data_IF_222238867554
#
_entry.id   IF_222238867554
#
_cell.length_a   1.000
_cell.length_b   1.000
_cell.length_c   1.000
_cell.angle_alpha   90.00
_cell.angle_beta   90.00
_cell.angle_gamma   90.00
#
_symmetry.space_group_name_H-M   'P 1'
#
loop_
_entity.id
_entity.type
_entity.pdbx_description
1 polymer ?
#
# COMPACT_ATOMS: atom_id res chain seq x y z
N UNK A 1 -5.50 -4.58 -12.65
CA UNK A 1 -4.27 -3.71 -12.98
C UNK A 1 -4.09 -2.65 -11.62
N UNK A 2 -4.05 -2.42 -10.53
CA UNK A 2 -3.94 -2.07 -9.36
C UNK A 2 -2.97 -2.43 -8.14
N UNK A 3 -2.34 -2.87 -8.22
CA UNK A 3 -1.34 -3.77 -7.75
C UNK A 3 -0.27 -4.76 -8.12
N UNK A 4 0.04 -4.45 -8.98
CA UNK A 4 1.44 -4.74 -9.75
C UNK A 4 2.60 -3.25 -10.01
N UNK A 5 3.05 -3.23 -8.66
CA UNK A 5 3.48 -2.26 -8.25
C UNK A 5 5.15 -3.42 -7.96
N UNK A 6 6.31 -2.99 -8.56
CA UNK A 6 7.42 -4.19 -8.46
C UNK A 6 8.16 -3.02 -9.01
N UNK A 7 9.15 -2.95 -7.87
CA UNK A 7 10.32 -1.89 -7.74
C UNK A 7 11.32 -1.44 -9.18
N UNK A 8 11.18 -0.21 -8.99
CA UNK A 8 12.70 0.11 -9.61
C UNK A 8 12.12 1.78 -9.89
N UNK A 9 13.45 2.59 -10.10
CA UNK A 9 13.13 4.18 -9.72
C UNK A 9 12.67 4.72 -11.21
N UNK A 10 12.45 3.82 -12.22
CA UNK A 10 11.12 3.92 -13.25
C UNK A 10 10.18 4.22 -13.17
N UNK A 11 9.57 3.36 -12.23
CA UNK A 11 8.17 3.09 -11.82
C UNK A 11 7.56 4.27 -10.89
N UNK A 12 8.55 5.26 -10.39
CA UNK A 12 7.99 6.52 -9.58
C UNK A 12 7.32 7.49 -10.72
N UNK A 13 8.54 7.21 -11.66
CA UNK A 13 8.14 8.66 -12.29
C UNK A 13 7.03 8.14 -13.40
N UNK A 14 7.10 7.17 -13.51
CA UNK A 14 5.37 6.35 -14.51
C UNK A 14 4.69 6.37 -13.42
N UNK A 15 4.51 5.98 -12.39
CA UNK A 15 3.55 6.09 -11.73
C UNK A 15 2.80 7.48 -11.57
N UNK A 16 3.53 8.38 -11.13
CA UNK A 16 2.92 10.06 -11.21
C UNK A 16 2.88 10.50 -12.44
N UNK A 17 2.83 9.93 -13.68
CA UNK A 17 2.62 9.98 -14.93
C UNK A 17 0.76 9.48 -15.15
N UNK A 18 0.60 8.34 -15.25
CA UNK A 18 -0.25 7.39 -14.94
C UNK A 18 -1.25 8.07 -13.84
N UNK A 19 -0.97 8.45 -12.93
CA UNK A 19 -1.60 9.37 -11.53
C UNK A 19 -2.10 10.69 -11.67
N UNK A 20 -1.29 11.54 -12.82
CA UNK A 20 -1.59 13.03 -13.10
C UNK A 20 -1.29 13.52 -12.05
N UNK A 21 -0.19 13.30 -10.90
CA UNK A 21 0.52 13.95 -10.35
C UNK A 21 0.92 15.46 -10.21
N UNK A 22 0.23 16.35 -9.42
CA UNK A 22 0.82 17.67 -9.23
C UNK A 22 2.15 17.49 -9.22
N UNK A 23 3.10 18.20 -10.52
CA UNK A 23 4.56 18.28 -10.96
C UNK A 23 5.17 19.16 -9.80
N UNK A 24 4.77 19.66 -9.19
CA UNK A 24 5.21 21.03 -8.00
C UNK A 24 5.40 20.13 -6.27
N UNK A 25 4.87 19.25 -6.39
CA UNK A 25 5.09 17.43 -5.36
C UNK A 25 6.10 16.91 -5.33
N UNK A 26 6.72 16.34 -4.22
CA UNK A 26 7.53 15.62 -4.38
C UNK A 26 7.08 14.32 -3.34
N UNK A 27 7.73 13.25 -3.09
CA UNK A 27 7.62 12.05 -2.61
C UNK A 27 8.09 12.23 -1.28
N UNK A 28 8.03 12.12 -0.06
CA UNK A 28 8.78 12.15 1.14
C UNK A 28 8.41 11.26 1.90
N UNK A 29 9.38 10.23 2.46
CA UNK A 29 8.73 9.17 3.58
C UNK A 29 8.73 10.35 4.61
N UNK A 30 7.05 9.87 5.17
CA UNK A 30 6.64 10.25 6.40
C UNK A 30 7.01 8.98 7.68
N UNK A 31 7.02 8.50 7.77
CA UNK A 31 8.00 7.42 8.90
C UNK A 31 8.08 5.99 8.29
N UNK A 32 9.25 5.53 8.90
CA UNK A 32 9.91 3.99 8.66
C UNK A 32 9.94 3.41 9.86
N UNK A 33 9.76 2.45 9.99
CA UNK A 33 10.18 1.42 11.03
C UNK A 33 10.66 0.28 10.95
N UNK A 34 11.44 -0.82 11.75
CA UNK A 34 11.47 -2.20 11.17
C UNK A 34 10.66 -3.24 12.38
N UNK A 35 10.45 -4.19 11.30
CA UNK A 35 9.51 -5.42 12.10
C UNK A 35 10.44 -6.78 11.91
N UNK A 36 10.45 -6.96 13.51
CA UNK A 36 11.41 -8.18 13.37
C UNK A 36 10.44 -9.11 14.02
N UNK A 37 9.45 -10.09 13.46
CA UNK A 37 8.04 -10.74 13.83
C UNK A 37 9.07 -12.31 14.36
N UNK A 38 8.75 -12.78 15.10
CA UNK A 38 9.52 -14.29 15.89
C UNK A 38 7.81 -14.76 15.64
N UNK A 39 8.04 -16.28 15.76
CA UNK A 39 7.14 -17.12 16.13
C UNK A 39 5.73 -16.83 16.58
N UNK A 40 4.52 -16.97 15.66
CA UNK A 40 3.17 -16.45 16.01
C UNK A 40 2.86 -14.81 15.57
N UNK A 41 4.03 -14.14 15.50
CA UNK A 41 4.06 -12.98 15.39
C UNK A 41 3.15 -12.00 14.03
N UNK A 42 2.30 -11.55 14.23
CA UNK A 42 1.25 -11.25 12.72
C UNK A 42 0.71 -9.63 13.01
N UNK A 43 0.00 -8.95 12.00
CA UNK A 43 -0.58 -8.09 12.26
C UNK A 43 -1.82 -8.12 11.97
N UNK A 44 -2.87 -7.50 12.38
CA UNK A 44 -4.59 -7.76 12.11
C UNK A 44 -4.49 -6.57 11.30
N UNK A 45 -5.64 -7.02 10.20
CA UNK A 45 -6.42 -6.12 9.53
C UNK A 45 -5.98 -4.69 10.17
N UNK A 46 -5.52 -3.49 9.11
CA UNK A 46 -5.64 -1.90 9.52
C UNK A 46 -5.50 -1.21 8.14
N UNK A 47 -5.28 -0.40 8.12
CA UNK A 47 -4.48 1.11 7.16
C UNK A 47 -3.94 1.48 7.50
N UNK A 48 -3.03 2.63 6.78
CA UNK A 48 -2.15 3.71 7.37
C UNK A 48 -2.84 5.11 7.15
N UNK A 49 -3.92 5.43 8.03
CA UNK A 49 -4.79 7.15 7.88
C UNK A 49 -3.49 8.35 7.87
N UNK A 50 -3.73 9.12 6.86
CA UNK A 50 -2.40 10.30 6.79
C UNK A 50 -1.89 9.93 5.99
N UNK A 51 -1.67 8.76 5.36
CA UNK A 51 -0.04 9.10 3.99
C UNK A 51 -0.82 8.41 3.11
N UNK A 52 -0.16 8.77 1.44
CA UNK A 52 -0.98 8.19 0.53
C UNK A 52 -0.29 6.93 -0.02
N UNK A 53 0.91 7.11 0.28
CA UNK A 53 1.37 5.20 0.31
C UNK A 53 1.98 4.54 1.26
N UNK A 54 1.95 3.40 1.58
CA UNK A 54 2.50 2.47 2.63
C UNK A 54 3.25 1.42 1.75
N UNK A 55 4.59 1.25 2.19
CA UNK A 55 5.41 -0.01 1.65
C UNK A 55 6.28 -0.43 2.80
N UNK A 56 6.72 -2.02 2.57
CA UNK A 56 6.72 -2.97 2.62
C UNK A 56 8.26 -3.62 2.51
N UNK A 57 9.20 -3.33 2.56
CA UNK A 57 10.96 -4.40 1.78
C UNK A 57 11.15 -5.75 2.81
N UNK A 58 11.12 -6.89 2.46
CA UNK A 58 11.63 -7.76 3.07
C UNK A 58 12.95 -8.06 3.24
N UNK A 59 13.72 -8.08 4.50
CA UNK A 59 15.40 -8.19 5.04
C UNK A 59 15.46 -9.80 4.51
N UNK A 60 14.55 -10.26 5.91
CA UNK A 60 14.44 -12.01 5.98
C UNK A 60 12.83 -12.66 6.12
N UNK A 61 12.86 -13.55 5.45
CA UNK A 61 11.94 -14.29 5.32
C UNK A 61 12.15 -16.04 5.11
N UNK A 62 12.08 -16.35 6.33
CA UNK A 62 12.21 -17.87 6.59
C UNK A 62 10.88 -18.25 6.08
N UNK A 63 10.66 -19.75 5.30
CA UNK A 63 9.92 -20.38 4.76
C UNK A 63 8.67 -20.35 6.21
N UNK A 64 7.29 -20.76 5.39
CA UNK A 64 6.41 -20.81 6.38
C UNK A 64 6.10 -19.46 7.42
N UNK A 65 6.85 -17.79 7.47
CA UNK A 65 6.36 -17.05 7.88
C UNK A 65 5.77 -16.21 7.64
N UNK A 66 4.75 -16.29 6.74
CA UNK A 66 3.46 -15.74 6.57
C UNK A 66 2.94 -14.26 5.44
N UNK A 67 2.17 -14.24 4.88
CA UNK A 67 2.21 -13.52 3.74
C UNK A 67 1.54 -12.52 3.96
N UNK A 68 1.41 -11.57 3.10
CA UNK A 68 0.82 -10.38 3.35
C UNK A 68 -0.61 -10.28 2.74
N UNK A 69 -1.66 -10.12 3.12
CA UNK A 69 -3.05 -10.35 2.43
C UNK A 69 -3.31 -8.78 2.08
N UNK A 70 -3.94 -8.57 0.94
CA UNK A 70 -5.11 -7.18 1.23
C UNK A 70 -6.32 -7.40 0.61
N UNK A 71 -7.36 -7.21 1.27
CA UNK A 71 -9.07 -7.19 1.35
C UNK A 71 -9.25 -6.27 0.26
N UNK A 72 -10.44 -6.24 -0.53
CA UNK A 72 -11.33 -5.62 -1.14
C UNK A 72 -11.84 -4.22 -0.18
N UNK A 73 -11.92 -3.03 -0.42
CA UNK A 73 -12.53 -2.17 0.76
C UNK A 73 -14.22 -2.53 0.71
N UNK A 74 -14.71 -2.92 -0.86
CA UNK A 74 -15.83 -2.57 -0.72
C UNK A 74 -16.51 -3.80 -0.09
N UNK A 75 -17.42 -3.54 1.05
CA UNK A 75 -18.06 -4.83 1.54
C UNK A 75 -19.25 -5.50 0.84
N UNK A 76 -19.78 -4.74 -0.36
CA UNK A 76 -20.80 -5.12 -1.20
C UNK A 76 -20.15 -6.40 -2.12
N UNK A 77 -18.79 -6.35 -2.31
CA UNK A 77 -17.90 -7.27 -3.58
C UNK A 77 -17.95 -8.55 -2.68
N UNK A 78 -17.51 -8.30 -1.08
CA UNK A 78 -17.69 -9.45 -0.16
C UNK A 78 -19.16 -10.22 -0.03
N UNK A 79 -19.65 -9.42 0.21
CA UNK A 79 -21.31 -10.01 0.08
C UNK A 79 -21.93 -10.70 -0.88
N UNK A 80 -21.44 -10.72 -2.00
CA UNK A 80 -22.29 -11.10 -3.19
C UNK A 80 -21.20 -12.29 -4.11
N UNK A 81 -20.73 -13.25 -3.81
CA UNK A 81 -19.99 -14.10 -4.46
C UNK A 81 -20.73 -14.70 -5.76
N UNK A 82 -20.06 -14.52 -7.42
CA UNK A 82 -20.32 -15.30 -8.07
C UNK A 82 -20.29 -16.41 -8.18
N UNK A 83 -20.97 -17.64 -9.22
CA UNK A 83 -20.81 -18.57 -9.41
C UNK A 83 -19.83 -19.37 -10.05
N UNK A 84 -18.31 -19.41 -9.39
CA UNK A 84 -17.16 -19.16 -10.04
C UNK A 84 -17.52 -20.58 -11.22
N UNK A 85 -16.78 -20.83 -12.49
CA UNK A 85 -16.58 -22.14 -12.65
C UNK A 85 -15.57 -22.75 -11.64
N UNK A 86 -15.45 -23.86 -11.25
CA UNK A 86 -14.98 -24.53 -10.08
C UNK A 86 -13.18 -25.49 -11.10
N UNK A 87 -13.38 -25.65 -12.24
CA UNK A 87 -12.66 -26.13 -13.15
C UNK A 87 -11.81 -25.52 -13.49
N UNK A 88 -11.81 -24.18 -13.29
CA UNK A 88 -10.77 -23.19 -13.73
C UNK A 88 -10.31 -22.27 -12.13
N UNK A 89 -9.08 -22.00 -12.44
CA UNK A 89 -8.62 -21.19 -11.34
C UNK A 89 -9.08 -20.08 -11.68
N UNK A 90 -9.80 -19.05 -10.07
CA UNK A 90 -10.12 -17.95 -10.50
C UNK A 90 -9.11 -16.61 -10.97
N UNK A 91 -9.71 -15.76 -12.01
CA UNK A 91 -8.69 -14.52 -12.21
C UNK A 91 -9.31 -13.65 -10.85
N UNK A 92 -7.30 -13.49 -10.84
CA UNK A 92 -7.14 -12.47 -10.14
C UNK A 92 -8.06 -11.27 -10.19
N UNK A 93 -8.68 -10.20 -10.73
CA UNK A 93 -9.45 -9.46 -10.78
C UNK A 93 -10.99 -9.44 -10.41
N UNK A 94 -11.24 -11.20 -9.95
CA UNK A 94 -12.53 -11.23 -9.39
C UNK A 94 -12.00 -12.05 -8.14
N UNK A 95 -11.29 -11.83 -7.19
CA UNK A 95 -10.73 -12.40 -6.32
C UNK A 95 -11.38 -11.08 -5.26
N UNK A 96 -11.81 -11.66 -4.04
CA UNK A 96 -12.30 -10.11 -2.99
C UNK A 96 -10.78 -10.02 -1.82
N UNK A 97 -9.89 -10.59 -2.06
CA UNK A 97 -8.40 -11.16 -1.32
C UNK A 97 -7.76 -11.27 -2.21
N UNK A 98 -6.31 -10.55 -2.25
CA UNK A 98 -5.15 -10.82 -2.89
C UNK A 98 -3.91 -11.14 -1.83
N UNK A 99 -2.68 -11.73 -2.28
CA UNK A 99 -1.40 -11.56 -0.68
C UNK A 99 -0.37 -12.23 -2.49
N UNK A 100 0.52 -11.52 -1.28
CA UNK A 100 2.29 -11.48 -1.65
C UNK A 100 2.73 -12.28 -0.49
N UNK A 101 3.63 -13.46 -0.81
CA UNK A 101 4.53 -14.37 -0.14
C UNK A 101 5.51 -12.97 0.18
N UNK A 102 6.48 -12.81 1.52
CA UNK A 102 7.10 -12.38 1.60
C UNK A 102 8.82 -13.12 1.07
N UNK A 103 9.28 -12.01 0.08
CA UNK A 103 11.03 -12.96 -0.37
C UNK A 103 11.57 -11.63 -0.11
N UNK A 104 13.25 -11.86 0.34
CA UNK A 104 13.87 -11.26 0.84
C UNK A 104 14.22 -10.73 -0.41
N UNK A 105 14.47 -9.04 -0.10
CA UNK A 105 14.77 -8.33 -1.40
C UNK A 105 13.14 -7.70 -2.31
N UNK A 106 12.48 -8.24 -2.05
CA UNK A 106 11.02 -7.78 -2.21
C UNK A 106 10.79 -6.61 -1.37
N UNK A 107 10.54 -5.46 -2.35
CA UNK A 107 9.24 -3.91 -2.05
C UNK A 107 8.25 -4.38 -2.21
N UNK A 108 7.17 -4.06 -1.91
CA UNK A 108 5.79 -4.23 -1.91
C UNK A 108 5.38 -2.77 -1.44
N UNK A 109 4.85 -2.17 -2.29
CA UNK A 109 4.04 -0.18 -2.09
C UNK A 109 2.50 -0.35 -3.02
N UNK A 110 1.67 0.21 -1.73
CA UNK A 110 0.21 0.10 -1.86
C UNK A 110 -0.55 1.15 -1.51
N UNK A 111 -1.48 2.05 -1.46
CA UNK A 111 -2.55 2.72 -1.23
C UNK A 111 -2.81 2.91 0.58
N UNK A 112 -1.96 3.89 0.68
CA UNK A 112 -2.06 3.97 2.50
C UNK A 112 -3.74 3.09 3.07
N UNK A 113 -4.56 3.58 2.50
CA UNK A 113 -5.94 3.02 2.60
C UNK A 113 -6.28 1.64 2.34
N UNK A 114 -5.50 1.07 1.79
CA UNK A 114 -5.69 -0.71 1.04
C UNK A 114 -5.93 -1.34 2.88
N UNK A 115 -6.95 -2.13 2.89
CA UNK A 115 -6.42 -2.85 4.31
C UNK A 115 -6.23 -3.91 3.84
N UNK A 116 -5.33 -3.92 5.08
CA UNK A 116 -4.34 -5.26 4.89
C UNK A 116 -4.52 -5.82 6.19
N UNK A 117 -3.53 -7.27 6.31
CA UNK A 117 -2.95 -8.08 7.40
C UNK A 117 -1.86 -8.73 6.95
N UNK A 118 -1.25 -9.02 7.99
CA UNK A 118 -0.01 -9.97 7.71
C UNK A 118 0.08 -11.13 9.03
N UNK A 119 -0.16 -12.38 7.82
CA UNK A 119 -0.83 -14.04 8.45
C UNK A 119 0.85 -14.14 10.00
N UNK A 120 0.28 -14.79 10.69
CA UNK A 120 1.31 -15.39 11.58
C UNK A 120 2.51 -16.18 10.95
N UNK A 121 3.98 -15.62 11.53
CA UNK A 121 5.18 -15.94 11.20
C UNK A 121 4.99 -17.65 12.46
N UNK A 122 5.03 -18.63 10.93
CA UNK A 122 5.15 -20.14 11.69
C UNK A 122 6.08 -20.76 10.83
N UNK A 123 7.39 -20.07 11.21
CA UNK A 123 8.57 -20.53 11.11
C UNK A 123 8.85 -21.40 12.33
N UNK A 124 9.78 -22.77 11.37
CA UNK A 124 9.93 -23.97 12.09
C UNK A 124 11.55 -23.30 12.14
N UNK A 125 12.65 -22.54 12.51
CA UNK A 125 13.73 -22.16 12.44
C UNK A 125 13.22 -21.69 13.58
N UNK A 126 14.79 -22.05 14.58
CA UNK A 126 15.09 -21.71 15.73
C UNK A 126 15.59 -20.15 15.80
N UNK A 127 15.79 -19.80 16.57
CA UNK A 127 16.20 -18.04 16.81
C UNK A 127 16.55 -17.27 15.82
N UNK A 128 17.46 -16.47 15.48
CA UNK A 128 17.64 -15.76 14.74
C UNK A 128 17.34 -16.00 12.71
N UNK A 129 17.53 -17.09 13.05
CA UNK A 129 17.21 -17.69 11.48
C UNK A 129 15.67 -18.04 11.26
N UNK A 130 14.59 -17.82 12.10
CA UNK A 130 12.77 -18.11 12.41
C UNK A 130 12.24 -16.57 12.44
N UNK A 131 13.33 -15.66 11.81
CA UNK A 131 12.85 -14.09 12.14
C UNK A 131 12.04 -13.84 10.79
N UNK A 132 11.15 -13.36 10.63
CA UNK A 132 10.76 -12.49 9.59
C UNK A 132 11.21 -10.80 10.03
N UNK A 133 11.96 -10.72 8.97
CA UNK A 133 12.61 -9.23 8.76
C UNK A 133 11.70 -8.06 7.86
N UNK A 134 11.59 -7.21 7.96
CA UNK A 134 11.20 -6.03 7.21
C UNK A 134 11.35 -4.64 7.83
N UNK A 135 11.61 -4.10 6.59
CA UNK A 135 11.04 -2.63 6.86
C UNK A 135 9.85 -2.21 6.46
N UNK A 136 9.27 -1.18 7.66
CA UNK A 136 7.50 -0.86 6.37
C UNK A 136 7.72 1.09 6.76
N UNK A 137 7.18 1.53 5.89
CA UNK A 137 7.04 3.01 5.99
C UNK A 137 6.10 3.61 5.20
N UNK A 138 5.64 4.79 5.79
CA UNK A 138 4.57 5.59 4.83
C UNK A 138 5.39 6.43 4.11
N UNK A 139 4.64 7.12 2.69
CA UNK A 139 4.83 8.05 2.19
C UNK A 139 3.69 8.63 1.65
N UNK A 140 4.17 10.05 1.46
CA UNK A 140 2.94 11.23 1.31
C UNK A 140 3.45 12.30 -0.09
N UNK A 141 2.90 12.44 -0.78
CA UNK A 141 3.38 13.76 -1.41
C UNK A 141 3.37 15.14 -1.13
N UNK A 142 4.40 16.25 -0.79
CA UNK A 142 4.45 17.02 -0.37
C UNK A 142 4.56 18.14 -1.40
N UNK A 143 4.50 19.40 -1.21
CA UNK A 143 5.15 20.86 -2.12
C UNK A 143 6.36 20.76 -1.80
N UNK A 144 7.11 20.99 -3.13
CA UNK A 144 8.39 20.56 -3.47
C UNK A 144 9.12 22.49 -2.42
N UNK A 145 9.98 22.28 -1.56
CA UNK A 145 10.24 23.57 -0.73
C UNK A 145 11.02 24.80 -1.14
N UNK A 146 11.36 24.78 -2.85
CA UNK A 146 12.12 25.90 -2.98
C UNK A 146 10.89 26.56 -4.39
N UNK A 147 9.99 26.39 -4.53
CA UNK A 147 9.12 27.53 -5.24
C UNK A 147 8.14 28.48 -3.96
N UNK A 148 7.94 29.66 -4.54
CA UNK A 148 7.10 30.51 -3.73
C UNK A 148 5.52 29.79 -4.06
N UNK A 149 5.30 28.31 -3.14
CA UNK A 149 3.92 28.38 -3.35
C UNK A 149 2.66 29.09 -2.76
N UNK A 150 2.15 30.09 -3.95
CA UNK A 150 1.15 30.78 -3.27
C UNK A 150 0.01 29.82 -3.35
N UNK A 151 -0.17 29.42 -1.90
CA UNK A 151 -0.74 29.19 -1.48
C UNK A 151 -1.33 27.64 -2.21
N UNK A 152 -0.92 26.48 -1.78
CA UNK A 152 -1.38 25.03 -2.04
C UNK A 152 -2.84 25.06 -1.10
N UNK A 153 -3.97 25.88 -1.68
CA UNK A 153 -5.25 25.12 -1.01
C UNK A 153 -5.96 23.48 -0.78
N UNK A 154 -5.22 23.14 0.06
CA UNK A 154 -5.88 21.82 0.51
C UNK A 154 -7.36 21.74 0.43
N UNK A 155 -7.88 21.05 -0.26
CA UNK A 155 -9.35 21.63 -0.77
C UNK A 155 -10.47 21.38 0.21
N UNK A 156 -9.54 22.07 1.78
CA UNK A 156 -10.65 21.86 2.29
C UNK A 156 -10.79 23.60 3.58
N UNK A 157 -12.03 23.84 3.36
CA UNK A 157 -12.49 25.02 4.00
C UNK A 157 -11.96 25.28 5.18
N UNK A 158 -12.42 26.60 5.98
CA UNK A 158 -12.10 26.19 7.40
C UNK A 158 -13.14 26.11 8.41
N UNK A 159 -14.13 24.95 7.58
CA UNK A 159 -15.48 24.04 7.83
C UNK A 159 -15.13 22.74 7.91
N UNK A 160 -13.83 22.18 7.46
CA UNK A 160 -13.94 20.91 6.43
C UNK A 160 -14.32 20.29 5.42
N UNK A 161 -14.98 21.14 4.58
CA UNK A 161 -15.62 20.66 3.75
C UNK A 161 -14.65 20.80 2.05
N UNK A 162 -14.95 19.71 1.39
CA UNK A 162 -14.15 19.51 0.21
C UNK A 162 -14.75 21.01 -0.80
N UNK A 163 -13.96 22.04 -1.19
CA UNK A 163 -14.54 23.08 -1.88
C UNK A 163 -14.34 22.71 -3.66
N UNK A 164 -14.77 22.31 -4.16
CA UNK A 164 -14.81 22.19 -5.61
C UNK A 164 -14.16 23.51 -6.62
N UNK A 165 -13.68 24.44 -5.18
CA UNK A 165 -12.91 25.55 -6.48
C UNK A 165 -11.95 25.64 -6.99
N UNK A 166 -12.25 25.41 -8.56
CA UNK A 166 -11.17 25.12 -9.53
C UNK A 166 -11.93 24.25 -10.20
N UNK A 167 -13.30 24.36 -10.38
CA UNK A 167 -13.86 23.50 -11.56
C UNK A 167 -14.29 25.55 -12.51
N UNK A 168 -12.96 25.82 -13.30
CA UNK A 168 -14.01 26.76 -14.20
C UNK A 168 -14.70 26.30 -15.39
N UNK A 169 -16.42 27.07 -15.31
CA UNK A 169 -17.14 26.34 -16.28
C UNK A 169 -16.49 26.56 -17.68
N UNK A 170 -16.40 26.06 -18.71
CA UNK A 170 -15.96 25.27 -19.92
C UNK A 170 -17.13 26.37 -20.06
N UNK A 171 -17.70 27.31 -20.57
CA UNK A 171 -18.59 27.65 -21.80
C UNK A 171 -17.64 27.36 -22.75
#
# INVERSE_FOLDING_TARGET
EMLSCLVGSEMCIRDREMMDLNPDTEPVIDNMWANVSQFGAHNRNHTHPGSHFSFVYYIQSPEKCGSIWFSDPRAQAIAVQLPYNPKNPRKRETLNEVFWAPVPGRLIMFPSWAVHEVEPNLSELKGKKGLRVSVSGNMSFHARKNEKISEVRTGHDAKGFLTLDGVEKRT
#
